data_IF_868616301243
#
_entry.id   IF_868616301243
#
_cell.length_a   1.000
_cell.length_b   1.000
_cell.length_c   1.000
_cell.angle_alpha   90.00
_cell.angle_beta   90.00
_cell.angle_gamma   90.00
#
_symmetry.space_group_name_H-M   'P 1'
#
loop_
_entity.id
_entity.type
_entity.pdbx_description
1 polymer ?
#
# COMPACT_ATOMS: atom_id res chain seq x y z
N UNK A 1 31.56 -16.69 74.87
CA UNK A 1 30.24 -16.94 74.35
C UNK A 1 30.31 -15.66 73.76
N UNK A 2 30.07 -14.45 74.13
CA UNK A 2 29.86 -13.42 73.69
C UNK A 2 30.50 -12.69 72.15
N UNK A 3 32.08 -13.51 71.92
CA UNK A 3 32.84 -13.14 70.97
C UNK A 3 32.46 -13.76 69.88
N UNK A 4 31.88 -15.54 70.14
CA UNK A 4 31.71 -16.48 69.14
C UNK A 4 30.84 -15.98 68.17
N UNK A 5 29.47 -15.54 68.94
CA UNK A 5 27.99 -15.04 68.61
C UNK A 5 28.13 -14.34 67.64
N UNK A 6 29.47 -13.14 68.09
CA UNK A 6 29.52 -11.93 67.01
C UNK A 6 29.54 -12.51 65.66
N UNK A 7 31.03 -13.17 65.78
CA UNK A 7 31.66 -13.65 64.90
C UNK A 7 30.76 -14.63 64.07
N UNK A 8 29.62 -15.04 64.26
CA UNK A 8 28.93 -15.87 63.28
C UNK A 8 28.11 -14.55 62.68
N UNK A 9 27.47 -13.87 63.60
CA UNK A 9 26.37 -13.02 62.55
C UNK A 9 27.16 -12.11 61.80
N UNK A 10 28.75 -11.65 61.82
CA UNK A 10 29.15 -11.11 60.88
C UNK A 10 29.85 -12.04 59.76
N UNK A 11 29.97 -13.05 59.79
CA UNK A 11 30.27 -13.98 58.77
C UNK A 11 29.00 -14.31 57.97
N UNK A 12 27.92 -14.22 58.74
CA UNK A 12 26.15 -14.56 57.80
C UNK A 12 26.15 -13.51 57.20
N UNK A 13 26.43 -12.23 57.66
CA UNK A 13 26.26 -11.00 57.04
C UNK A 13 27.30 -10.56 55.94
N UNK A 14 28.55 -11.50 56.02
CA UNK A 14 29.44 -10.87 54.97
C UNK A 14 28.97 -11.69 53.85
N UNK A 15 28.17 -13.14 53.84
CA UNK A 15 27.76 -13.77 52.85
C UNK A 15 26.43 -13.65 52.40
N UNK A 16 25.45 -12.94 53.03
CA UNK A 16 24.36 -12.32 52.64
C UNK A 16 24.86 -11.50 51.95
N UNK A 17 26.05 -10.30 52.23
CA UNK A 17 26.26 -9.03 51.31
C UNK A 17 27.26 -9.58 50.10
N UNK A 18 27.83 -11.06 50.16
CA UNK A 18 28.20 -11.34 48.62
C UNK A 18 27.41 -11.87 48.11
N UNK A 19 26.39 -12.74 48.40
CA UNK A 19 25.47 -12.94 47.53
C UNK A 19 24.01 -11.85 46.49
N UNK A 20 24.09 -10.82 47.86
CA UNK A 20 23.74 -9.68 47.53
C UNK A 20 24.32 -9.16 46.19
N UNK A 21 25.64 -8.90 46.13
CA UNK A 21 26.84 -8.71 45.11
C UNK A 21 26.55 -9.32 43.87
N UNK A 22 26.85 -10.29 44.28
CA UNK A 22 27.12 -11.55 42.82
C UNK A 22 25.27 -11.36 42.23
N UNK A 23 24.11 -11.32 42.78
CA UNK A 23 22.63 -10.82 41.82
C UNK A 23 22.85 -9.26 41.75
N UNK A 24 23.16 -8.41 42.40
CA UNK A 24 23.57 -7.36 41.50
C UNK A 24 24.53 -7.02 40.09
N UNK A 25 25.34 -7.67 40.16
CA UNK A 25 26.46 -7.91 39.49
C UNK A 25 25.42 -8.51 38.50
N UNK A 26 25.29 -9.63 38.02
CA UNK A 26 24.25 -10.12 36.78
C UNK A 26 23.31 -9.22 36.37
N UNK A 27 22.73 -9.02 37.57
CA UNK A 27 21.65 -7.80 36.84
C UNK A 27 22.51 -6.70 35.84
N UNK A 28 23.37 -6.03 36.49
CA UNK A 28 23.96 -4.93 35.88
C UNK A 28 24.95 -5.51 34.31
N UNK A 29 25.05 -7.01 34.37
CA UNK A 29 25.89 -7.44 33.46
C UNK A 29 24.87 -7.54 32.10
N UNK A 30 23.41 -7.76 32.18
CA UNK A 30 22.49 -7.71 31.51
C UNK A 30 21.77 -6.44 31.09
N UNK A 31 21.90 -5.58 31.82
CA UNK A 31 21.11 -4.21 31.87
C UNK A 31 21.78 -3.02 31.47
N UNK A 32 21.52 -2.35 30.85
CA UNK A 32 22.21 -0.78 30.96
C UNK A 32 21.79 -0.36 32.82
N UNK A 33 22.75 0.14 33.01
CA UNK A 33 22.53 0.60 34.46
C UNK A 33 23.22 2.45 34.76
N UNK A 34 22.99 3.35 35.34
CA UNK A 34 22.62 4.56 35.60
C UNK A 34 22.59 4.74 36.73
N UNK A 35 23.43 5.76 37.66
CA UNK A 35 22.89 6.11 39.18
C UNK A 35 22.81 7.53 38.74
N UNK A 36 22.22 8.39 39.33
CA UNK A 36 21.31 9.62 39.77
C UNK A 36 22.38 9.96 41.51
N UNK A 37 22.74 11.55 41.31
CA UNK A 37 22.28 11.72 42.53
C UNK A 37 20.96 12.59 42.68
N UNK A 38 20.81 12.99 43.73
CA UNK A 38 19.26 13.88 44.23
C UNK A 38 19.37 14.82 43.24
N UNK A 39 20.32 15.26 42.81
CA UNK A 39 20.14 16.59 41.85
C UNK A 39 20.11 16.44 40.51
N UNK A 40 20.14 15.05 39.93
CA UNK A 40 20.14 14.60 39.14
C UNK A 40 21.45 14.51 38.42
N UNK A 41 22.23 14.80 38.72
CA UNK A 41 23.72 14.59 38.31
C UNK A 41 24.27 13.01 38.00
N UNK A 42 24.76 12.43 37.07
CA UNK A 42 25.30 10.98 36.53
C UNK A 42 26.31 10.81 37.50
N UNK A 43 26.64 10.56 38.67
CA UNK A 43 27.54 9.41 39.71
C UNK A 43 27.81 8.53 39.06
N UNK A 44 26.82 7.76 38.42
CA UNK A 44 27.88 6.25 38.19
C UNK A 44 26.69 5.85 36.85
N UNK A 45 27.65 4.47 36.56
CA UNK A 45 27.49 3.82 35.56
C UNK A 45 27.93 2.68 34.77
N UNK A 46 27.38 1.99 33.95
CA UNK A 46 28.18 0.94 33.49
C UNK A 46 28.31 0.85 31.63
N UNK A 47 29.49 0.20 31.88
CA UNK A 47 30.15 -0.23 30.15
C UNK A 47 28.67 -0.14 29.54
N UNK A 48 27.94 -0.94 29.19
CA UNK A 48 26.80 -1.00 28.19
C UNK A 48 25.84 0.62 28.25
N UNK A 49 25.86 1.35 28.97
CA UNK A 49 25.49 2.68 29.09
C UNK A 49 26.31 3.36 28.11
N UNK A 50 27.42 3.19 28.40
CA UNK A 50 28.70 4.28 27.48
C UNK A 50 28.67 3.43 26.17
N UNK A 51 28.82 2.28 26.09
CA UNK A 51 28.66 1.79 24.45
C UNK A 51 27.19 2.12 23.66
N UNK A 52 26.27 1.83 24.61
CA UNK A 52 25.22 2.69 23.86
C UNK A 52 24.67 3.74 23.31
N UNK A 53 25.31 4.53 24.50
CA UNK A 53 25.20 6.18 23.86
C UNK A 53 26.31 6.38 23.41
N UNK A 54 27.66 6.22 23.09
CA UNK A 54 28.93 6.26 22.61
C UNK A 54 29.78 7.51 22.97
N UNK A 55 29.58 7.66 24.31
CA UNK A 55 30.03 8.79 25.28
C UNK A 55 31.28 7.69 25.74
N UNK A 56 32.56 8.57 26.24
CA UNK A 56 33.47 8.35 27.17
C UNK A 56 33.11 8.14 28.58
N UNK A 57 33.16 7.71 29.38
CA UNK A 57 33.08 8.18 30.71
C UNK A 57 33.14 9.52 31.34
N UNK A 58 34.62 10.05 30.93
CA UNK A 58 34.62 11.44 31.22
C UNK A 58 33.74 12.83 31.00
N UNK A 59 33.40 12.62 29.75
CA UNK A 59 32.09 13.49 29.48
C UNK A 59 30.80 13.02 30.09
N UNK A 60 30.27 12.29 30.66
CA UNK A 60 29.25 11.80 31.58
C UNK A 60 29.14 11.91 32.77
N UNK A 61 30.70 11.79 33.70
CA UNK A 61 30.76 11.70 34.99
C UNK A 61 30.34 13.45 35.47
N UNK A 62 29.37 13.39 36.49
CA UNK A 62 29.35 14.56 37.26
C UNK A 62 28.54 15.88 36.47
N UNK A 63 27.80 14.76 35.24
CA UNK A 63 26.85 16.08 34.29
C UNK A 63 25.85 15.66 34.67
N UNK A 64 24.72 16.96 34.64
CA UNK A 64 23.14 16.64 34.67
C UNK A 64 22.88 16.03 33.65
N UNK A 65 21.76 15.18 33.87
CA UNK A 65 21.35 14.22 32.97
C UNK A 65 20.67 14.59 31.75
N UNK A 66 19.70 15.87 32.25
CA UNK A 66 19.76 16.94 31.12
C UNK A 66 20.27 17.02 29.41
N UNK A 67 21.68 17.18 30.01
CA UNK A 67 22.84 17.09 29.08
C UNK A 67 22.79 16.36 27.90
N UNK A 68 22.04 15.21 28.27
CA UNK A 68 21.96 13.69 27.28
C UNK A 68 20.54 13.42 27.26
N UNK A 69 19.64 14.39 26.92
CA UNK A 69 18.03 13.95 26.59
C UNK A 69 18.12 15.12 25.74
N UNK A 70 17.18 15.33 24.93
CA UNK A 70 16.74 16.29 23.92
C UNK A 70 15.79 17.30 24.69
N UNK A 71 16.04 18.23 24.20
CA UNK A 71 15.27 19.62 24.99
C UNK A 71 14.14 19.11 25.74
N UNK A 72 13.20 19.16 24.58
CA UNK A 72 11.73 18.22 24.33
C UNK A 72 11.59 17.51 25.30
N UNK A 73 12.20 16.37 25.60
CA UNK A 73 12.01 15.52 26.65
C UNK A 73 11.82 15.62 28.36
N UNK A 74 12.23 17.50 28.40
CA UNK A 74 11.63 17.74 29.91
C UNK A 74 10.67 18.41 30.08
N UNK A 75 9.67 18.72 28.89
CA UNK A 75 8.31 18.97 29.20
C UNK A 75 7.40 17.38 28.80
N UNK A 76 7.99 16.28 28.67
CA UNK A 76 7.29 14.96 28.53
C UNK A 76 6.30 14.59 29.54
N UNK A 77 5.91 13.47 29.95
CA UNK A 77 5.42 13.18 31.05
C UNK A 77 6.02 12.19 31.53
N UNK A 78 6.77 11.67 30.71
CA UNK A 78 7.41 10.41 31.41
C UNK A 78 9.14 11.14 32.46
N UNK A 79 9.43 12.57 32.12
CA UNK A 79 10.46 13.37 32.43
C UNK A 79 9.55 13.39 34.03
N UNK A 80 8.59 14.58 33.87
CA UNK A 80 7.65 14.70 35.01
C UNK A 80 7.58 14.01 35.87
N UNK A 81 6.88 12.69 35.69
CA UNK A 81 6.31 11.41 36.55
C UNK A 81 7.44 11.19 37.53
N UNK A 82 8.70 10.99 36.19
CA UNK A 82 10.34 10.71 37.15
C UNK A 82 10.80 11.16 38.48
N UNK A 83 10.59 13.14 37.92
CA UNK A 83 10.84 13.91 38.97
C UNK A 83 9.69 13.67 40.27
N UNK A 84 9.07 13.39 39.97
CA UNK A 84 7.60 13.40 41.12
C UNK A 84 7.26 11.83 41.58
N UNK A 85 8.65 10.69 41.08
CA UNK A 85 8.35 9.67 41.90
C UNK A 85 9.37 9.94 42.66
N UNK A 86 10.79 10.55 42.28
CA UNK A 86 12.03 10.95 42.72
C UNK A 86 11.12 11.69 44.32
N UNK A 87 10.82 12.70 43.97
CA UNK A 87 10.26 13.23 45.21
C UNK A 87 9.70 12.64 46.41
N UNK A 88 8.66 11.19 45.91
CA UNK A 88 7.77 10.77 46.66
C UNK A 88 8.69 9.97 47.26
N UNK A 89 9.65 9.60 46.46
CA UNK A 89 10.59 8.24 46.81
C UNK A 89 9.88 6.84 46.96
N UNK A 90 9.24 6.77 45.57
CA UNK A 90 8.85 5.80 44.96
C UNK A 90 9.33 5.67 43.71
N UNK A 91 9.76 4.26 43.22
CA UNK A 91 9.68 4.06 41.87
C UNK A 91 9.08 4.24 40.44
N UNK A 92 9.49 4.37 39.55
CA UNK A 92 8.87 4.68 37.95
C UNK A 92 9.21 3.99 37.03
N UNK A 93 8.70 3.35 36.25
CA UNK A 93 9.27 2.65 35.04
C UNK A 93 8.66 3.71 33.94
N UNK A 94 9.18 4.08 32.59
CA UNK A 94 9.11 4.25 31.52
C UNK A 94 9.84 4.01 30.51
N UNK A 95 9.23 4.43 29.37
CA UNK A 95 10.34 5.18 27.80
C UNK A 95 11.19 6.44 28.37
N UNK A 96 12.37 6.16 28.30
CA UNK A 96 13.04 7.78 28.17
C UNK A 96 13.86 7.50 26.99
N UNK A 97 14.27 8.63 26.43
CA UNK A 97 14.80 9.39 25.55
C UNK A 97 16.34 9.74 25.30
N UNK A 98 17.22 9.17 25.13
CA UNK A 98 18.28 10.18 25.61
C UNK A 98 18.91 10.62 24.13
N UNK A 99 20.21 10.88 24.33
CA UNK A 99 21.25 11.25 22.92
C UNK A 99 22.16 10.72 22.74
N UNK A 100 22.42 10.39 21.65
CA UNK A 100 23.94 9.15 21.64
C UNK A 100 24.62 10.83 21.22
N UNK A 101 26.28 9.99 21.20
CA UNK A 101 27.45 11.22 21.10
C UNK A 101 27.28 11.60 19.39
N UNK A 102 26.39 10.82 18.55
CA UNK A 102 26.86 11.02 17.27
C UNK A 102 25.40 12.17 16.84
N UNK A 103 24.41 12.33 18.15
CA UNK A 103 23.37 12.88 18.31
C UNK A 103 21.98 12.41 17.55
N UNK A 104 22.09 11.43 17.50
CA UNK A 104 21.26 9.78 16.85
C UNK A 104 20.21 9.55 18.45
N UNK A 105 19.19 9.38 18.72
CA UNK A 105 18.09 8.97 19.45
C UNK A 105 18.62 7.25 19.97
N UNK A 106 18.72 6.70 21.22
CA UNK A 106 18.59 5.89 21.85
C UNK A 106 17.20 5.81 22.65
N UNK A 107 16.21 4.37 22.59
CA UNK A 107 15.37 4.70 23.48
C UNK A 107 15.40 3.50 24.69
N UNK A 108 15.69 3.74 25.99
CA UNK A 108 15.16 2.99 27.16
C UNK A 108 14.40 2.93 27.56
N UNK A 109 14.19 1.93 28.15
CA UNK A 109 12.84 1.51 29.05
C UNK A 109 13.21 0.74 30.31
N UNK A 110 13.34 2.56 30.89
CA UNK A 110 14.13 2.38 32.41
C UNK A 110 13.32 2.19 33.73
N UNK A 111 13.28 1.38 34.35
CA UNK A 111 13.18 1.05 35.63
C UNK A 111 13.94 2.25 36.54
N UNK A 112 13.13 3.15 37.60
CA UNK A 112 13.90 4.60 38.31
C UNK A 112 13.97 3.92 39.92
N UNK A 113 14.31 3.64 40.79
CA UNK A 113 14.60 3.15 42.20
C UNK A 113 15.27 4.21 42.85
N UNK A 114 14.64 4.95 43.77
CA UNK A 114 15.05 6.48 44.77
C UNK A 114 15.63 5.27 46.24
N UNK A 115 17.13 5.23 45.79
CA UNK A 115 17.79 4.33 47.51
C UNK A 115 17.96 5.49 48.72
N UNK A 116 17.59 5.27 49.49
CA UNK A 116 17.32 5.88 51.04
C UNK A 116 18.61 5.51 52.01
N UNK A 117 18.56 5.94 52.74
CA UNK A 117 19.12 5.80 54.15
C UNK A 117 18.50 5.20 54.51
N UNK A 118 18.74 4.48 56.10
CA UNK A 118 17.50 3.73 57.11
C UNK A 118 17.11 5.28 57.69
N UNK A 119 17.72 6.58 57.68
CA UNK A 119 16.70 7.76 57.83
C UNK A 119 16.05 8.11 57.44
N UNK A 120 15.93 7.72 55.96
CA UNK A 120 14.81 8.14 55.16
C UNK A 120 15.56 8.79 53.98
N UNK A 121 16.81 9.26 54.23
CA UNK A 121 16.95 10.54 53.46
C UNK A 121 17.51 10.11 51.77
N UNK A 122 17.51 10.49 51.21
CA UNK A 122 17.26 10.25 49.39
C UNK A 122 19.18 9.92 49.38
N UNK A 123 19.51 9.17 48.97
CA UNK A 123 21.09 8.95 48.83
C UNK A 123 21.63 9.05 47.63
N UNK A 124 20.98 8.43 46.26
CA UNK A 124 21.05 8.19 45.14
C UNK A 124 19.70 7.62 44.36
N UNK A 125 19.69 7.76 43.20
CA UNK A 125 18.83 7.11 41.86
C UNK A 125 19.49 6.47 41.27
N UNK A 126 18.46 5.25 41.36
CA UNK A 126 19.21 3.72 40.77
C UNK A 126 18.19 3.72 39.26
N UNK A 127 19.09 3.17 38.80
CA UNK A 127 18.34 2.91 37.01
C UNK A 127 18.79 2.02 36.56
N UNK A 128 17.93 1.35 36.45
CA UNK A 128 17.98 -0.49 35.55
C UNK A 128 17.19 -0.02 33.82
N UNK A 129 17.82 -0.21 33.14
CA UNK A 129 16.81 0.06 31.60
C UNK A 129 17.76 -0.80 30.59
N UNK A 130 16.75 -1.14 29.66
CA UNK A 130 17.06 -2.22 28.44
C UNK A 130 17.06 -1.48 27.65
N UNK A 131 17.56 -1.22 26.10
CA UNK A 131 17.51 -0.76 25.28
C UNK A 131 16.28 -1.44 24.36
N UNK A 132 15.34 -0.43 23.64
CA UNK A 132 14.72 -0.87 23.16
C UNK A 132 14.24 -0.02 21.90
N UNK A 133 15.56 0.80 21.68
CA UNK A 133 15.58 1.36 20.60
C UNK A 133 14.90 0.84 19.13
N UNK A 134 15.68 -0.37 18.89
CA UNK A 134 14.70 -0.93 17.64
C UNK A 134 14.02 -1.28 17.11
N UNK A 135 13.26 -1.89 18.65
CA UNK A 135 11.41 -2.12 19.14
C UNK A 135 11.13 -1.19 18.27
N UNK A 136 11.12 0.23 18.94
CA UNK A 136 10.70 1.43 18.86
C UNK A 136 10.69 1.86 17.59
N UNK A 137 11.91 2.28 17.31
CA UNK A 137 11.87 2.45 15.73
C UNK A 137 11.58 1.52 14.48
N UNK A 138 11.51 0.51 14.68
CA UNK A 138 10.77 -0.53 13.86
C UNK A 138 9.31 -0.74 14.20
N UNK A 139 8.49 -0.24 14.92
CA UNK A 139 7.34 0.03 15.55
C UNK A 139 6.88 1.31 14.44
N UNK A 140 7.44 2.51 14.57
CA UNK A 140 7.25 3.89 14.16
C UNK A 140 7.62 3.74 12.63
N UNK A 141 8.58 2.75 11.86
CA UNK A 141 8.56 2.79 10.43
C UNK A 141 7.34 1.92 10.05
N UNK A 142 6.81 1.17 10.36
CA UNK A 142 5.90 0.01 10.27
C UNK A 142 4.58 0.94 10.40
N UNK A 143 3.80 1.68 11.85
CA UNK A 143 3.49 2.93 11.59
C UNK A 143 3.23 3.78 10.75
N UNK A 144 4.39 4.38 10.21
CA UNK A 144 4.64 5.39 8.82
C UNK A 144 4.12 4.81 7.69
N UNK A 145 4.90 3.60 7.26
CA UNK A 145 4.08 2.89 6.42
C UNK A 145 2.86 2.40 6.11
N UNK A 146 2.27 1.87 7.24
CA UNK A 146 0.84 1.42 7.11
C UNK A 146 -0.01 3.21 6.67
N UNK A 147 0.59 4.03 7.34
CA UNK A 147 -0.43 4.82 7.16
C UNK A 147 -0.24 5.72 5.61
N UNK A 148 1.07 5.36 4.86
CA UNK A 148 1.08 5.85 3.69
C UNK A 148 -0.16 5.08 2.80
N UNK A 149 0.45 3.35 3.20
CA UNK A 149 -0.65 2.91 2.29
C UNK A 149 -2.00 3.22 2.59
N UNK A 150 -2.71 3.56 3.67
CA UNK A 150 -4.20 4.32 3.72
C UNK A 150 -4.38 5.68 3.26
N UNK A 151 -3.47 5.96 2.60
CA UNK A 151 -3.74 7.46 2.00
C UNK A 151 -3.95 7.30 0.90
N UNK A 152 -3.34 6.67 -0.42
CA UNK A 152 -3.60 5.88 -1.25
C UNK A 152 -4.50 5.10 -1.71
N UNK A 153 -4.87 3.77 -0.85
CA UNK A 153 -5.83 2.98 -1.01
C UNK A 153 -7.27 3.02 -0.02
N UNK A 154 -7.75 2.32 -0.49
CA UNK A 154 -9.41 2.19 0.01
C UNK A 154 -9.66 0.92 0.52
N UNK A 155 -9.17 1.48 2.50
CA UNK A 155 -9.57 -0.30 3.29
C UNK A 155 -10.85 -0.04 4.12
N UNK A 156 -11.12 -1.42 4.03
CA UNK A 156 -12.43 -1.60 4.71
C UNK A 156 -12.22 -3.07 5.99
N UNK A 157 -12.35 -3.34 6.51
CA UNK A 157 -12.73 -4.66 7.40
C UNK A 157 -14.28 -4.97 7.75
N UNK A 158 -13.64 -6.22 8.17
CA UNK A 158 -14.96 -7.04 8.31
C UNK A 158 -15.00 -8.36 9.57
N UNK A 159 -15.74 -8.21 10.14
CA UNK A 159 -15.98 -9.77 10.85
C UNK A 159 -15.71 -10.72 9.61
N UNK A 160 -15.86 -11.83 10.26
CA UNK A 160 -15.78 -13.47 9.80
C UNK A 160 -17.11 -13.74 9.11
N UNK A 161 -18.67 -13.24 9.95
CA UNK A 161 -19.37 -12.65 8.83
C UNK A 161 -19.76 -11.67 7.89
N UNK A 162 -19.24 -11.13 7.45
CA UNK A 162 -19.32 -10.29 6.79
C UNK A 162 -19.37 -8.98 7.56
N UNK A 163 -19.81 -8.30 8.03
CA UNK A 163 -19.82 -7.14 9.09
C UNK A 163 -19.27 -6.05 8.60
N UNK A 164 -19.23 -4.78 8.53
CA UNK A 164 -18.22 -4.22 8.77
C UNK A 164 -17.46 -3.64 10.25
N UNK A 165 -16.50 -3.96 10.51
CA UNK A 165 -15.81 -3.38 11.25
C UNK A 165 -15.89 -1.85 11.16
N UNK A 166 -14.83 -1.45 10.37
CA UNK A 166 -14.07 -0.23 10.46
C UNK A 166 -14.18 0.22 9.03
N UNK A 167 -13.79 1.43 8.53
CA UNK A 167 -13.06 2.00 6.92
C UNK A 167 -12.43 3.41 6.72
N UNK A 168 -11.45 3.52 5.90
CA UNK A 168 -10.89 4.46 6.10
C UNK A 168 -11.18 5.80 5.15
N UNK A 169 -10.99 6.70 5.14
CA UNK A 169 -11.53 7.74 4.24
C UNK A 169 -11.42 7.73 2.99
N UNK A 170 -10.63 6.97 2.68
CA UNK A 170 -10.45 6.62 1.05
C UNK A 170 -11.70 5.66 0.33
N UNK A 171 -12.12 4.50 1.16
CA UNK A 171 -13.28 4.14 1.02
C UNK A 171 -14.16 4.76 1.28
N UNK A 172 -14.46 5.49 2.56
CA UNK A 172 -15.69 6.17 2.61
C UNK A 172 -16.19 6.86 1.51
N UNK A 173 -15.12 7.88 1.12
CA UNK A 173 -15.37 8.83 -0.28
C UNK A 173 -15.49 8.02 -1.58
N UNK A 174 -14.94 6.97 -1.97
CA UNK A 174 -15.47 6.37 -3.16
C UNK A 174 -16.47 5.46 -2.86
N UNK A 175 -17.48 4.99 -1.97
CA UNK A 175 -18.55 4.58 -1.75
C UNK A 175 -19.64 5.72 -1.24
N UNK A 176 -19.34 7.26 -1.06
CA UNK A 176 -19.93 8.15 -0.35
C UNK A 176 -20.87 7.48 0.74
N UNK A 177 -20.78 6.86 1.57
CA UNK A 177 -21.06 6.72 3.05
C UNK A 177 -19.79 7.43 4.22
N UNK A 178 -20.39 7.90 5.19
CA UNK A 178 -19.73 7.67 6.74
C UNK A 178 -19.70 6.27 7.04
N UNK A 179 -18.95 6.70 7.83
CA UNK A 179 -18.42 5.47 8.87
C UNK A 179 -19.47 5.18 9.63
N UNK A 180 -20.41 5.77 10.42
CA UNK A 180 -21.35 5.65 11.27
C UNK A 180 -22.62 5.25 10.35
N UNK A 181 -22.99 4.85 9.33
CA UNK A 181 -23.59 4.16 8.05
C UNK A 181 -23.27 2.99 7.69
N UNK A 182 -21.89 2.24 8.04
CA UNK A 182 -21.93 1.67 7.42
C UNK A 182 -21.26 0.18 8.97
N UNK A 183 -20.69 0.91 9.66
CA UNK A 183 -20.38 0.02 10.89
C UNK A 183 -21.65 -0.98 11.37
N UNK A 184 -21.12 -2.07 11.20
CA UNK A 184 -22.17 -2.89 11.68
C UNK A 184 -23.11 -3.29 11.14
N UNK A 185 -22.81 -2.86 9.34
CA UNK A 185 -24.11 -3.63 8.32
C UNK A 185 -23.15 -4.41 7.52
N UNK A 186 -23.75 -5.75 6.89
CA UNK A 186 -23.12 -6.73 6.32
C UNK A 186 -22.72 -6.11 5.27
N UNK A 187 -21.48 -6.67 4.28
CA UNK A 187 -21.05 -6.17 2.93
C UNK A 187 -21.79 -6.56 1.74
N UNK A 188 -23.00 -6.92 2.30
CA UNK A 188 -23.99 -7.07 1.20
C UNK A 188 -24.49 -6.11 0.67
N UNK A 189 -24.29 -5.27 1.19
CA UNK A 189 -25.11 -3.60 1.29
C UNK A 189 -24.06 -2.79 -0.12
N UNK A 190 -23.09 -3.33 -0.20
CA UNK A 190 -22.51 -2.65 -1.13
C UNK A 190 -22.61 -3.16 -2.69
N UNK A 191 -23.17 -4.65 -2.33
CA UNK A 191 -23.82 -5.39 -3.95
C UNK A 191 -24.87 -5.31 -4.13
N UNK A 192 -25.41 -5.65 -5.91
CA UNK A 192 -26.53 -5.48 -6.20
C UNK A 192 -27.12 -6.66 -5.57
N UNK A 193 -28.66 -6.85 -5.60
CA UNK A 193 -29.26 -7.66 -5.22
C UNK A 193 -29.34 -9.01 -5.87
N UNK A 194 -29.02 -9.17 -7.13
CA UNK A 194 -28.77 -10.04 -7.59
C UNK A 194 -27.82 -10.83 -7.21
N UNK A 195 -26.25 -10.07 -7.04
CA UNK A 195 -24.90 -10.57 -6.45
C UNK A 195 -25.52 -11.28 -4.81
N UNK A 196 -25.88 -10.55 -4.56
CA UNK A 196 -25.96 -10.60 -2.46
C UNK A 196 -26.89 -11.98 -2.03
N UNK A 197 -27.51 -12.42 -3.05
CA UNK A 197 -28.49 -13.75 -3.58
C UNK A 197 -27.46 -14.82 -4.24
N UNK A 198 -26.45 -14.63 -5.12
CA UNK A 198 -25.96 -15.79 -5.63
C UNK A 198 -25.44 -16.54 -5.42
N UNK A 199 -25.02 -18.10 -5.34
CA UNK A 199 -24.11 -19.10 -4.85
C UNK A 199 -23.04 -18.53 -4.84
N UNK A 200 -22.40 -18.26 -5.57
CA UNK A 200 -21.19 -17.16 -5.63
C UNK A 200 -20.48 -16.36 -4.62
N UNK A 201 -21.50 -15.30 -4.36
CA UNK A 201 -21.73 -14.44 -3.29
C UNK A 201 -21.16 -15.74 -1.69
N UNK A 202 -22.11 -16.45 -1.95
CA UNK A 202 -21.99 -17.39 -0.52
C UNK A 202 -20.87 -18.52 -0.75
N UNK A 203 -20.00 -18.77 -1.63
CA UNK A 203 -18.88 -19.42 -2.04
C UNK A 203 -17.99 -18.40 -1.77
N UNK A 204 -18.01 -17.40 -1.87
CA UNK A 204 -16.65 -16.33 -1.80
C UNK A 204 -16.39 -16.27 -0.40
N UNK A 205 -17.54 -15.64 0.43
CA UNK A 205 -17.52 -15.58 2.06
C UNK A 205 -16.77 -17.01 2.58
N UNK A 206 -16.76 -18.33 2.58
CA UNK A 206 -16.84 -19.56 2.39
C UNK A 206 -15.50 -19.89 2.28
N UNK A 207 -15.08 -19.44 1.36
CA UNK A 207 -13.33 -19.52 0.91
C UNK A 207 -12.37 -18.10 2.03
N UNK A 208 -12.86 -17.39 1.92
CA UNK A 208 -12.53 -16.02 2.96
C UNK A 208 -12.11 -16.78 4.53
N UNK A 209 -13.10 -17.56 4.63
CA UNK A 209 -13.52 -18.13 6.52
C UNK A 209 -12.30 -19.16 6.58
N UNK A 210 -12.12 -20.14 5.41
CA UNK A 210 -11.09 -20.98 5.00
C UNK A 210 -9.50 -20.25 5.06
N UNK A 211 -9.35 -18.85 5.39
CA UNK A 211 -8.30 -18.32 4.89
C UNK A 211 -7.54 -18.05 3.81
N UNK A 212 -8.04 -18.00 2.85
CA UNK A 212 -7.80 -18.03 1.31
C UNK A 212 -8.16 -16.79 1.02
N UNK A 213 -7.29 -15.94 0.46
CA UNK A 213 -7.55 -14.22 -0.35
C UNK A 213 -8.34 -14.62 -1.55
N UNK A 214 -8.75 -13.32 -1.92
CA UNK A 214 -9.51 -13.64 -3.17
C UNK A 214 -9.29 -11.82 -3.65
N UNK A 215 -8.71 -12.14 -4.65
CA UNK A 215 -8.31 -10.60 -5.72
C UNK A 215 -9.19 -10.09 -6.81
N UNK A 216 -10.12 -9.48 -7.47
CA UNK A 216 -10.39 -9.53 -8.53
C UNK A 216 -10.91 -8.06 -8.50
N UNK A 217 -11.29 -7.97 -9.69
CA UNK A 217 -12.33 -6.42 -10.28
C UNK A 217 -13.89 -6.70 -9.85
N UNK A 218 -14.31 -6.10 -8.69
CA UNK A 218 -15.67 -5.71 -8.05
C UNK A 218 -16.85 -4.84 -8.55
N UNK A 219 -17.72 -5.16 -9.12
CA UNK A 219 -18.80 -3.85 -9.56
C UNK A 219 -19.50 -3.96 -8.03
N UNK A 220 -19.55 -3.00 -7.84
CA UNK A 220 -20.14 -2.10 -6.21
C UNK A 220 -21.16 -1.00 -6.43
N UNK A 221 -22.01 -0.69 -5.35
CA UNK A 221 -23.43 -0.07 -5.59
C UNK A 221 -22.59 1.39 -4.33
N UNK A 222 -22.43 2.31 -4.56
CA UNK A 222 -22.10 3.24 -3.69
C UNK A 222 -23.32 4.22 -3.04
N UNK A 223 -23.49 4.64 -2.20
CA UNK A 223 -24.78 5.31 -1.17
C UNK A 223 -25.94 5.75 -1.59
N UNK A 224 -25.73 5.76 -3.33
CA UNK A 224 -26.73 6.70 -4.24
C UNK A 224 -26.65 5.48 -5.24
N UNK A 225 -26.72 4.32 -4.96
CA UNK A 225 -26.79 3.18 -6.28
C UNK A 225 -26.82 3.27 -7.52
N UNK A 226 -24.90 4.06 -7.65
CA UNK A 226 -24.32 4.27 -8.68
C UNK A 226 -23.09 2.63 -8.97
N UNK A 227 -22.80 2.94 -10.03
CA UNK A 227 -21.90 1.42 -10.12
C UNK A 227 -20.74 1.81 -10.04
N UNK A 228 -19.98 1.23 -8.67
CA UNK A 228 -18.55 2.13 -8.43
C UNK A 228 -17.68 0.20 -8.76
N UNK A 229 -16.43 0.22 -9.85
CA UNK A 229 -15.84 -0.76 -10.14
C UNK A 229 -14.51 -0.55 -9.14
N UNK A 230 -14.11 -1.59 -8.34
CA UNK A 230 -13.01 -1.39 -7.35
C UNK A 230 -12.06 -3.32 -7.89
N UNK A 231 -11.05 -2.82 -8.39
CA UNK A 231 -9.75 -3.64 -8.61
C UNK A 231 -9.48 -3.81 -6.52
N UNK A 232 -9.71 -4.99 -6.33
CA UNK A 232 -9.46 -5.44 -4.76
C UNK A 232 -9.21 -6.62 -4.24
N UNK A 233 -8.68 -6.55 -3.10
CA UNK A 233 -8.21 -7.91 -2.19
C UNK A 233 -8.79 -8.24 -1.08
N UNK A 234 -9.35 -9.14 -1.15
CA UNK A 234 -10.04 -9.31 0.25
C UNK A 234 -9.24 -10.42 1.31
N UNK A 235 -8.87 -10.46 2.51
CA UNK A 235 -7.31 -10.65 3.04
C UNK A 235 -7.35 -11.12 3.67
N UNK A 236 -7.93 -12.31 4.70
CA UNK A 236 -7.94 -13.17 5.83
C UNK A 236 -7.03 -12.95 6.43
N UNK A 237 -7.11 -12.05 8.52
CA UNK A 237 -6.35 -11.81 8.73
C UNK A 237 -6.21 -12.74 10.12
N UNK A 238 -5.19 -13.44 11.06
CA UNK A 238 -5.02 -14.25 11.74
C UNK A 238 -4.50 -13.12 12.90
N UNK A 239 -4.98 -13.81 14.26
CA UNK A 239 -4.41 -13.24 15.70
C UNK A 239 -3.00 -13.73 16.09
N UNK A 240 -2.30 -13.43 17.06
CA UNK A 240 -1.16 -14.13 17.50
C UNK A 240 -1.25 -15.28 17.64
N UNK A 241 -2.75 -16.02 17.98
CA UNK A 241 -2.25 -17.81 18.12
C UNK A 241 -2.58 -18.58 16.96
N UNK A 242 -2.86 -17.82 15.74
CA UNK A 242 -3.21 -18.28 14.36
C UNK A 242 -4.71 -18.00 14.02
N UNK A 243 -5.72 -17.59 14.80
CA UNK A 243 -6.92 -17.92 14.68
C UNK A 243 -7.13 -16.78 13.74
N UNK A 244 -7.96 -16.87 12.57
CA UNK A 244 -8.87 -15.96 11.83
C UNK A 244 -9.86 -15.29 12.41
N UNK A 245 -9.60 -13.92 12.67
CA UNK A 245 -10.76 -12.83 13.25
C UNK A 245 -11.30 -11.79 12.56
N UNK A 246 -10.68 -11.62 11.07
CA UNK A 246 -11.26 -10.75 10.35
C UNK A 246 -10.63 -10.82 8.88
N UNK A 247 -11.32 -10.25 8.07
CA UNK A 247 -11.02 -10.08 6.54
C UNK A 247 -10.99 -8.38 6.79
N UNK A 248 -9.57 -8.33 6.08
CA UNK A 248 -9.31 -6.43 5.47
C UNK A 248 -9.35 -6.68 3.78
N UNK A 249 -10.10 -6.24 3.55
CA UNK A 249 -9.91 -5.46 1.86
C UNK A 249 -9.25 -4.14 1.73
N UNK A 250 -8.15 -4.50 0.69
CA UNK A 250 -7.67 -3.18 0.10
C UNK A 250 -8.22 -2.85 -1.41
N UNK A 251 -8.82 -1.75 -1.86
CA UNK A 251 -9.32 -1.92 -2.97
C UNK A 251 -8.72 -0.44 -3.60
N UNK A 252 -8.95 -0.08 -5.11
CA UNK A 252 -8.56 1.01 -5.94
C UNK A 252 -9.88 0.83 -6.48
N UNK A 253 -9.94 2.27 -6.69
CA UNK A 253 -10.95 2.48 -7.64
C UNK A 253 -11.14 2.86 -9.67
N UNK A 254 -11.12 1.80 -9.86
CA UNK A 254 -10.90 1.97 -11.54
C UNK A 254 -12.10 1.99 -12.56
N UNK A 255 -13.01 2.40 -11.89
CA UNK A 255 -14.74 3.00 -12.88
C UNK A 255 -14.29 3.49 -13.97
N UNK A 256 -13.51 4.88 -14.16
CA UNK A 256 -13.37 5.58 -15.18
C UNK A 256 -11.83 4.69 -16.49
N UNK A 257 -11.45 4.00 -15.45
CA UNK A 257 -10.56 2.74 -16.81
C UNK A 257 -11.64 1.72 -17.04
N UNK A 258 -12.37 1.48 -16.20
CA UNK A 258 -13.87 -0.20 -16.66
C UNK A 258 -14.58 0.44 -18.23
N UNK A 259 -14.23 2.22 -18.09
CA UNK A 259 -15.90 2.82 -18.72
C UNK A 259 -14.90 3.02 -20.15
N UNK A 260 -13.45 3.82 -20.06
CA UNK A 260 -13.16 3.84 -21.32
C UNK A 260 -12.17 2.06 -21.91
N UNK A 261 -12.04 1.50 -20.89
CA UNK A 261 -12.35 0.13 -21.83
C UNK A 261 -13.29 -0.49 -22.23
N UNK A 262 -14.59 -0.14 -21.75
CA UNK A 262 -15.75 -0.74 -22.82
C UNK A 262 -15.78 -0.28 -23.82
N UNK A 263 -15.93 1.86 -23.59
CA UNK A 263 -15.71 2.81 -24.72
C UNK A 263 -14.60 2.38 -26.08
N UNK A 264 -13.73 1.96 -25.91
CA UNK A 264 -12.60 1.45 -26.72
C UNK A 264 -12.77 0.19 -27.41
N UNK A 265 -13.61 -1.13 -26.61
CA UNK A 265 -14.11 -1.96 -26.67
C UNK A 265 -15.25 -1.77 -28.20
N UNK A 266 -16.19 -1.10 -27.61
CA UNK A 266 -17.10 -0.46 -28.47
C UNK A 266 -16.81 0.01 -30.62
N UNK A 267 -16.01 0.72 -29.66
CA UNK A 267 -15.07 1.38 -30.73
C UNK A 267 -14.76 0.71 -32.11
N UNK A 268 -13.78 -0.10 -31.30
CA UNK A 268 -13.08 -1.48 -31.96
C UNK A 268 -13.98 -1.97 -32.94
N UNK A 269 -15.24 -2.47 -32.12
CA UNK A 269 -16.43 -3.25 -32.87
C UNK A 269 -17.12 -2.48 -34.41
N UNK A 270 -17.05 -1.56 -33.99
CA UNK A 270 -17.69 -0.26 -34.87
C UNK A 270 -16.66 -0.25 -36.13
N UNK A 271 -15.26 -0.17 -35.85
CA UNK A 271 -14.21 -0.07 -37.00
C UNK A 271 -14.15 -1.14 -37.70
N UNK A 272 -14.33 -2.43 -36.86
CA UNK A 272 -14.03 -3.82 -37.59
C UNK A 272 -15.30 -3.71 -38.67
N UNK A 273 -16.63 -3.22 -38.24
CA UNK A 273 -17.71 -3.70 -39.73
C UNK A 273 -17.62 -2.51 -40.30
N UNK A 274 -17.68 -1.77 -40.54
CA UNK A 274 -16.70 -0.67 -41.27
C UNK A 274 -15.69 -1.08 -42.11
N UNK A 275 -14.74 -1.65 -41.71
CA UNK A 275 -13.52 -2.44 -42.69
C UNK A 275 -14.12 -3.22 -43.20
N UNK A 276 -14.88 -4.27 -42.60
CA UNK A 276 -16.06 -5.01 -43.92
C UNK A 276 -17.01 -4.48 -44.89
N UNK A 277 -17.19 -3.27 -44.31
CA UNK A 277 -18.28 -2.92 -45.49
C UNK A 277 -17.10 -2.60 -46.39
N UNK A 278 -16.02 -1.27 -46.00
CA UNK A 278 -15.49 -1.06 -47.00
C UNK A 278 -14.72 -2.17 -48.40
N UNK A 279 -14.31 -3.42 -47.50
CA UNK A 279 -14.33 -4.39 -48.49
C UNK A 279 -14.92 -4.94 -48.99
N UNK A 280 -16.12 -4.95 -48.59
CA UNK A 280 -17.25 -5.35 -49.66
C UNK A 280 -17.25 -4.38 -50.73
N UNK A 281 -17.28 -2.90 -50.33
CA UNK A 281 -17.41 -2.01 -51.55
C UNK A 281 -16.52 -1.99 -52.21
N UNK A 282 -15.01 -2.08 -51.76
CA UNK A 282 -14.08 -2.20 -53.03
C UNK A 282 -13.90 -3.46 -53.78
N UNK A 283 -14.88 -4.25 -53.46
CA UNK A 283 -14.50 -5.60 -54.72
C UNK A 283 -15.91 -5.63 -55.10
N UNK A 284 -17.20 -4.45 -55.01
CA UNK A 284 -18.22 -4.14 -55.98
C UNK A 284 -17.87 -3.17 -57.13
N UNK A 285 -16.86 -1.95 -56.39
CA UNK A 285 -15.91 -1.27 -57.71
C UNK A 285 -15.42 -2.21 -58.08
N UNK A 286 -14.54 -2.54 -57.69
CA UNK A 286 -13.31 -3.26 -58.33
C UNK A 286 -14.13 -4.60 -59.79
N UNK A 287 -15.54 -4.73 -59.72
CA UNK A 287 -16.03 -5.45 -60.52
C UNK A 287 -16.55 -4.52 -61.49
N UNK A 288 -17.72 -3.44 -61.34
CA UNK A 288 -17.26 -2.45 -61.97
C UNK A 288 -16.97 -1.88 -62.69
N UNK A 289 -15.07 -2.03 -62.30
CA UNK A 289 -14.14 -1.00 -63.21
C UNK A 289 -13.89 -2.48 -64.08
N UNK A 290 -14.03 -3.58 -63.92
CA UNK A 290 -13.67 -4.79 -64.72
C UNK A 290 -14.94 -5.24 -65.67
N UNK A 291 -16.11 -4.89 -65.64
CA UNK A 291 -17.47 -5.07 -66.59
C UNK A 291 -16.98 -3.00 -67.42
N UNK A 292 -16.54 -2.32 -66.79
CA UNK A 292 -16.56 -1.52 -68.10
C UNK A 292 -15.21 -1.08 -68.65
N UNK A 293 -14.24 -2.21 -68.19
CA UNK A 293 -13.07 -2.43 -69.42
C UNK A 293 -13.29 -3.29 -70.56
N UNK A 294 -14.07 -4.07 -69.97
CA UNK A 294 -14.86 -5.15 -70.89
C UNK A 294 -15.94 -4.61 -72.32
N UNK A 295 -16.97 -3.96 -71.70
CA UNK A 295 -17.45 -3.03 -72.34
C UNK A 295 -17.16 -2.02 -73.40
N UNK A 296 -15.75 -1.45 -73.02
CA UNK A 296 -14.78 -0.32 -73.57
C UNK A 296 -14.20 -1.35 -74.74
N UNK A 297 -13.56 -2.46 -74.38
CA UNK A 297 -13.40 -3.32 -75.18
C UNK A 297 -14.22 -3.66 -76.17
N UNK A 298 -15.54 -3.67 -76.30
CA UNK A 298 -16.62 -4.08 -77.12
C UNK A 298 -17.18 -2.91 -77.93
N UNK A 299 -17.06 -1.93 -77.21
CA UNK A 299 -17.14 -0.57 -77.85
C UNK A 299 -15.83 -0.22 -78.99
N UNK A 300 -14.67 -0.71 -78.47
CA UNK A 300 -13.18 -0.48 -79.05
C UNK A 300 -13.42 -1.46 -80.74
N UNK A 301 -13.94 -2.51 -80.47
CA UNK A 301 -14.09 -3.95 -81.68
C UNK A 301 -14.99 -3.40 -82.66
N UNK A 302 -16.18 -2.62 -82.40
CA UNK A 302 -17.48 -2.42 -82.97
C UNK A 302 -16.78 -1.09 -83.81
N UNK A 303 -16.37 -0.39 -83.11
CA UNK A 303 -15.55 1.36 -83.70
C UNK A 303 -14.69 0.99 -85.02
N UNK A 304 -13.82 0.08 -84.41
CA UNK A 304 -12.86 -1.09 -85.85
C UNK A 304 -13.62 -1.49 -86.66
N UNK A 305 -14.52 -2.18 -86.22
CA UNK A 305 -15.56 -3.18 -87.50
C UNK A 305 -16.51 -1.95 -88.18
N UNK A 306 -16.88 -0.84 -87.33
CA UNK A 306 -17.62 0.49 -88.52
C UNK A 306 -16.41 0.80 -89.44
N UNK A 307 -15.29 1.13 -88.96
CA UNK A 307 -14.41 1.58 -89.57
C UNK A 307 -13.98 1.13 -90.71
N UNK A 308 -13.67 -0.02 -90.92
CA UNK A 308 -13.15 -1.25 -91.96
C UNK A 308 -14.61 -1.04 -92.69
N UNK A 309 -16.08 -1.19 -92.31
CA UNK A 309 -16.82 -1.07 -93.43
C UNK A 309 -17.25 0.26 -93.89
N UNK A 310 -16.97 1.70 -93.37
CA UNK A 310 -16.81 3.19 -93.54
C UNK A 310 -15.53 2.80 -95.01
N UNK A 311 -14.26 2.37 -95.05
CA UNK A 311 -13.57 2.40 -95.68
C UNK A 311 -13.84 1.11 -96.93
N UNK A 312 -14.36 0.55 -97.10
CA UNK A 312 -15.08 -0.54 -97.78
C UNK A 312 -16.03 0.06 -98.78
N UNK A 313 -16.91 1.09 -97.76
CA UNK A 313 -17.57 1.33 -98.78
C UNK A 313 -16.94 2.99 -99.42
N UNK A 314 -16.00 3.37 -98.94
CA UNK A 314 -15.10 4.49 -99.61
C UNK A 314 -14.76 3.65 -100.54
N UNK A 315 -14.15 3.02 -100.55
CA UNK A 315 -13.83 2.21 -102.35
C UNK A 315 -14.72 1.81 -103.02
N UNK A 316 -16.16 1.42 -102.93
CA UNK A 316 -16.98 1.27 -103.38
C UNK A 316 -17.61 2.19 -104.24
N UNK A 317 -17.48 3.35 -103.30
CA UNK A 317 -17.86 4.47 -104.00
C UNK A 317 -17.01 4.66 -105.10
N UNK A 318 -15.74 5.36 -105.52
CA UNK A 318 -15.53 5.38 -105.74
C UNK A 318 -14.98 4.19 -107.07
N UNK A 319 -15.32 3.31 -106.82
CA UNK A 319 -15.49 2.38 -108.12
C UNK A 319 -16.53 2.79 -108.91
N UNK A 320 -17.87 3.12 -108.24
CA UNK A 320 -18.82 3.57 -108.85
C UNK A 320 -18.89 4.61 -109.54
N UNK A 321 -17.83 5.95 -109.25
CA UNK A 321 -17.69 7.10 -109.63
C UNK A 321 -16.74 6.76 -110.70
N UNK A 322 -15.74 5.96 -111.01
CA UNK A 322 -15.03 5.22 -112.02
C UNK A 322 -15.89 4.59 -112.94
N UNK A 323 -16.77 3.87 -112.71
CA UNK A 323 -17.87 3.15 -113.80
C UNK A 323 -18.61 4.80 -114.37
N UNK A 324 -19.15 5.44 -113.49
CA UNK A 324 -19.65 6.76 -113.85
C UNK A 324 -18.82 7.89 -114.73
N UNK A 325 -17.57 7.68 -114.58
CA UNK A 325 -16.73 8.66 -115.71
C UNK A 325 -16.66 7.78 -116.74
N UNK A 326 -16.60 6.14 -117.10
CA UNK A 326 -16.40 5.33 -118.10
C UNK A 326 -17.83 6.07 -118.61
N UNK A 327 -18.74 5.71 -118.17
CA UNK A 327 -20.12 5.83 -119.25
C UNK A 327 -20.16 7.18 -119.77
N UNK A 328 -19.71 8.01 -118.92
CA UNK A 328 -19.67 9.45 -119.52
C UNK A 328 -18.47 9.42 -120.43
N UNK A 329 -17.46 8.86 -120.76
CA UNK A 329 -17.12 8.81 -121.32
C UNK A 329 -17.27 7.95 -122.84
N UNK A 330 -17.85 7.23 -122.68
CA UNK A 330 -18.49 6.28 -123.76
C UNK A 330 -20.21 7.02 -124.03
N UNK A 331 -20.46 7.80 -123.35
CA UNK A 331 -21.85 8.59 -124.27
C UNK A 331 -21.21 9.69 -124.85
N UNK A 332 -20.10 10.46 -124.85
CA UNK A 332 -19.73 11.30 -125.51
C UNK A 332 -18.91 11.14 -126.96
#
# INVERSE_FOLDING_TARGET
MFNSNLKKILESKEEELFELKQLFHGMTAEMVSLVLDPQFRIIGFNQRFLDLLGYKAEQMKDRPLDNFVPAYVKNLPCFHNLQAAVAKGVSVSDNYRFLRADGSLAWLHGSWQPVKSEKGDLLHIQCFARDVTHTVETMKENEAFIKALLRSTAVIEFTLDGEVITANDQFLRAMGYSLAQIVGKHHRMFCSTEEANSSQYQAFWVRLNRGEYVADRFKRLDSQGREVWLEATYNPVHDAQGHLYKVVKFANVVTDQVVREKEVGEAAVIAYGISQQTDTTAQRGATVVKNTVATMQEISEEMQSASEGIEALGKQSMLITSMVQTIGSIAA
#
